data_IF_096549075800
#
_entry.id   IF_096549075800
#
_cell.length_a   1.000
_cell.length_b   1.000
_cell.length_c   1.000
_cell.angle_alpha   90.00
_cell.angle_beta   90.00
_cell.angle_gamma   90.00
#
_symmetry.space_group_name_H-M   'P 1'
#
loop_
_entity.id
_entity.type
_entity.pdbx_description
1 polymer ?
#
# COMPACT_ATOMS: atom_id res chain seq x y z
N UNK A 1 -26.65 -5.99 0.10
CA UNK A 1 -26.04 -4.62 0.70
C UNK A 1 -25.70 -5.57 2.06
N UNK A 2 -26.86 -5.70 2.77
CA UNK A 2 -27.27 -5.88 3.80
C UNK A 2 -25.86 -7.08 4.87
N UNK A 3 -25.80 -8.36 3.65
CA UNK A 3 -24.97 -9.07 3.76
C UNK A 3 -23.53 -8.96 3.97
N UNK A 4 -22.87 -8.01 2.98
CA UNK A 4 -21.72 -7.14 3.17
C UNK A 4 -21.54 -6.35 4.31
N UNK A 5 -22.64 -5.38 5.04
CA UNK A 5 -22.29 -4.74 6.46
C UNK A 5 -21.95 -6.00 7.22
N UNK A 6 -22.96 -7.13 7.64
CA UNK A 6 -22.83 -7.92 8.81
C UNK A 6 -21.38 -8.23 8.26
N UNK A 7 -20.75 -8.66 7.42
CA UNK A 7 -19.68 -9.63 6.79
C UNK A 7 -18.24 -8.53 7.96
N UNK A 8 -18.27 -7.33 7.14
CA UNK A 8 -17.37 -6.25 7.67
C UNK A 8 -17.48 -5.90 9.07
N UNK A 9 -18.89 -6.35 9.91
CA UNK A 9 -18.97 -6.17 11.02
C UNK A 9 -18.22 -7.52 12.24
N UNK A 10 -18.67 -8.34 11.29
CA UNK A 10 -17.96 -9.51 11.85
C UNK A 10 -16.64 -9.50 12.12
N UNK A 11 -15.87 -9.33 10.85
CA UNK A 11 -14.51 -8.66 10.64
C UNK A 11 -14.17 -7.85 11.77
N UNK A 12 -14.54 -6.56 11.71
CA UNK A 12 -14.23 -5.81 12.73
C UNK A 12 -13.93 -6.12 13.83
N UNK A 13 -15.09 -7.20 14.54
CA UNK A 13 -15.60 -7.44 15.67
C UNK A 13 -14.78 -8.76 16.35
N UNK A 14 -13.67 -9.44 15.44
CA UNK A 14 -12.41 -10.05 15.30
C UNK A 14 -11.45 -9.54 15.46
N UNK A 15 -11.10 -8.21 15.96
CA UNK A 15 -9.73 -7.65 15.40
C UNK A 15 -9.25 -7.28 14.01
N UNK A 16 -10.19 -7.12 13.00
CA UNK A 16 -9.53 -7.12 11.71
C UNK A 16 -9.71 -5.74 11.52
N UNK A 17 -8.09 -5.30 10.98
CA UNK A 17 -8.62 -4.09 9.98
C UNK A 17 -8.80 -4.40 8.50
N UNK A 18 -10.60 -3.82 8.67
CA UNK A 18 -11.36 -3.83 7.20
C UNK A 18 -11.53 -2.02 6.80
N UNK A 19 -10.79 -1.79 5.93
CA UNK A 19 -10.75 -0.50 5.29
C UNK A 19 -11.68 -0.31 4.11
N UNK A 20 -11.58 1.16 4.14
CA UNK A 20 -12.11 1.19 2.47
C UNK A 20 -11.09 1.65 1.66
N UNK A 21 -11.20 1.55 0.57
CA UNK A 21 -9.97 1.18 -0.53
C UNK A 21 -10.15 2.57 -1.46
N UNK A 22 -9.98 3.67 -1.14
CA UNK A 22 -9.93 4.83 -1.96
C UNK A 22 -8.96 5.47 -3.01
N UNK A 23 -9.21 5.85 -4.27
CA UNK A 23 -8.43 6.00 -5.42
C UNK A 23 -7.55 7.49 -4.73
N UNK A 24 -6.22 7.98 -4.49
CA UNK A 24 -5.62 9.05 -4.05
C UNK A 24 -5.71 10.00 -5.41
N UNK A 25 -6.57 10.94 -5.70
CA UNK A 25 -6.34 11.84 -6.76
C UNK A 25 -6.66 13.44 -5.90
N UNK A 26 -5.46 13.41 -6.01
CA UNK A 26 -4.96 15.31 -5.90
C UNK A 26 -6.25 15.87 -6.33
N UNK A 27 -6.45 16.04 -7.56
CA UNK A 27 -7.79 16.82 -8.32
C UNK A 27 -8.68 17.18 -7.33
N UNK A 28 -8.90 16.47 -6.57
CA UNK A 28 -10.22 16.16 -5.52
C UNK A 28 -9.83 17.15 -4.26
N UNK A 29 -8.93 17.19 -4.13
CA UNK A 29 -8.07 18.70 -2.85
C UNK A 29 -7.66 19.93 -3.52
N UNK A 30 -7.49 20.25 -4.79
CA UNK A 30 -7.49 21.49 -5.10
C UNK A 30 -7.83 22.91 -4.50
N UNK A 31 -9.29 23.00 -3.54
CA UNK A 31 -9.90 23.47 -2.87
C UNK A 31 -10.87 23.11 -1.97
N UNK A 32 -11.07 23.47 -0.91
CA UNK A 32 -12.15 23.65 0.61
C UNK A 32 -13.28 23.04 -0.09
N UNK A 33 -13.63 23.32 -1.01
CA UNK A 33 -15.24 22.39 -1.74
C UNK A 33 -14.58 21.16 -1.97
N UNK A 34 -13.97 20.89 -2.75
CA UNK A 34 -13.78 19.60 -3.49
C UNK A 34 -13.03 18.70 -2.20
N UNK A 35 -12.38 19.00 -1.37
CA UNK A 35 -11.59 18.38 -0.20
C UNK A 35 -13.17 18.18 1.01
N UNK A 36 -14.23 19.14 1.14
CA UNK A 36 -15.25 18.97 1.89
C UNK A 36 -15.84 17.88 1.08
N UNK A 37 -16.22 18.04 0.27
CA UNK A 37 -17.15 16.55 -0.90
C UNK A 37 -16.05 15.63 -0.30
N UNK A 38 -15.07 15.32 -0.50
CA UNK A 38 -14.30 14.51 -0.33
C UNK A 38 -14.61 13.99 0.90
N UNK A 39 -14.57 14.66 2.01
CA UNK A 39 -14.29 13.85 3.07
C UNK A 39 -15.82 13.36 3.91
N UNK A 40 -16.79 14.27 3.28
CA UNK A 40 -18.40 13.77 3.47
C UNK A 40 -18.30 12.54 2.58
N UNK A 41 -18.64 12.42 0.96
CA UNK A 41 -18.14 11.56 0.70
C UNK A 41 -17.89 9.96 1.70
N UNK A 42 -16.87 9.90 1.89
CA UNK A 42 -15.41 9.19 2.49
C UNK A 42 -16.58 8.63 3.65
N UNK A 43 -16.68 9.53 4.54
CA UNK A 43 -16.79 9.16 5.94
C UNK A 43 -18.51 8.92 5.61
N UNK A 44 -18.98 9.22 4.74
CA UNK A 44 -20.45 8.51 4.55
C UNK A 44 -20.65 7.10 4.51
N UNK A 45 -19.60 6.78 3.65
CA UNK A 45 -19.37 5.38 2.76
C UNK A 45 -18.71 4.35 4.21
N UNK A 46 -17.66 4.71 4.54
CA UNK A 46 -16.78 4.61 6.21
C UNK A 46 -18.33 4.41 7.09
N UNK A 47 -18.97 5.14 7.24
CA UNK A 47 -20.41 4.76 8.47
C UNK A 47 -21.50 4.24 7.96
N UNK A 48 -22.26 3.92 6.28
CA UNK A 48 -22.58 3.55 5.88
C UNK A 48 -22.19 1.44 6.20
N UNK A 49 -21.00 1.37 6.00
CA UNK A 49 -20.34 -0.34 5.96
C UNK A 49 -19.48 -0.40 7.24
N UNK A 50 -19.62 0.25 7.83
CA UNK A 50 -18.65 -0.04 9.07
C UNK A 50 -17.41 -0.15 9.13
N UNK A 51 -16.47 0.47 8.59
CA UNK A 51 -15.28 0.36 7.96
C UNK A 51 -14.47 0.91 8.83
N UNK A 52 -13.02 0.07 9.09
CA UNK A 52 -12.79 0.64 10.95
C UNK A 52 -11.16 1.11 10.10
N UNK A 53 -10.72 1.50 9.02
CA UNK A 53 -9.84 1.98 8.06
C UNK A 53 -10.23 2.33 6.88
N UNK A 54 -8.57 3.52 6.26
CA UNK A 54 -9.18 3.34 5.15
C UNK A 54 -7.67 3.28 4.34
N UNK A 55 -7.73 2.81 3.31
CA UNK A 55 -6.51 2.47 2.35
C UNK A 55 -6.86 3.19 1.18
N UNK A 56 -5.28 4.52 0.70
CA UNK A 56 -5.27 5.46 0.05
C UNK A 56 -4.32 4.78 -1.15
N UNK A 57 -4.92 4.07 -2.71
CA UNK A 57 -4.50 3.62 -3.67
C UNK A 57 -3.61 4.61 -4.58
N UNK A 58 -2.52 4.54 -4.95
CA UNK A 58 -2.00 5.35 -5.93
C UNK A 58 -3.01 5.86 -7.02
N UNK A 59 -3.01 6.97 -7.77
CA UNK A 59 -3.51 7.60 -8.72
C UNK A 59 -2.95 8.25 -9.42
N UNK A 60 -1.57 8.94 -9.98
CA UNK A 60 -0.92 9.15 -10.84
C UNK A 60 -0.31 10.47 -9.83
N UNK A 61 0.45 11.12 -10.32
CA UNK A 61 1.54 11.91 -9.50
C UNK A 61 1.10 13.43 -10.18
N UNK A 62 0.77 14.24 -9.02
CA UNK A 62 0.76 15.66 -9.52
C UNK A 62 2.01 16.06 -9.79
N UNK A 63 2.59 16.90 -10.07
CA UNK A 63 4.16 17.96 -10.27
C UNK A 63 3.51 18.64 -9.12
N UNK A 64 4.48 19.02 -8.61
CA UNK A 64 4.71 19.86 -7.23
C UNK A 64 4.90 21.13 -7.81
N UNK A 65 4.69 22.08 -7.16
CA UNK A 65 4.51 23.66 -7.37
C UNK A 65 5.94 24.33 -7.34
N UNK A 66 6.30 25.04 -8.07
CA UNK A 66 7.63 25.12 -8.08
C UNK A 66 8.43 25.98 -6.98
N UNK A 67 9.51 24.98 -6.42
CA UNK A 67 10.18 25.80 -4.91
C UNK A 67 9.61 24.85 -3.94
N UNK A 68 8.28 23.65 -4.12
CA UNK A 68 8.45 22.91 -2.90
C UNK A 68 9.08 21.81 -3.21
N UNK A 69 10.20 21.67 -2.79
CA UNK A 69 11.37 21.05 -2.91
C UNK A 69 11.66 20.38 -1.29
N UNK A 70 10.70 20.77 -0.27
CA UNK A 70 10.78 19.83 0.82
C UNK A 70 9.37 19.31 1.07
N UNK A 71 9.82 17.99 1.28
CA UNK A 71 8.72 16.77 1.90
C UNK A 71 8.59 17.41 3.09
N UNK A 72 9.21 17.89 4.10
CA UNK A 72 8.55 18.31 5.48
C UNK A 72 7.90 19.48 5.50
N UNK A 73 7.81 19.88 4.88
CA UNK A 73 7.01 21.24 4.71
C UNK A 73 6.83 21.63 3.38
N UNK A 74 5.20 20.69 2.44
CA UNK A 74 5.00 20.55 1.62
C UNK A 74 4.03 22.36 1.32
N UNK A 75 4.13 22.59 0.20
CA UNK A 75 4.00 23.88 -0.06
C UNK A 75 2.40 23.40 -1.73
N UNK A 76 2.64 22.73 -1.89
CA UNK A 76 1.71 22.28 -3.15
C UNK A 76 0.51 22.27 -2.37
N UNK A 77 -0.81 22.99 -2.98
CA UNK A 77 -1.98 23.36 -2.44
C UNK A 77 -2.62 22.09 -1.72
N UNK A 78 -2.29 21.06 -3.26
CA UNK A 78 -3.09 20.03 -3.14
C UNK A 78 -2.55 18.64 -2.05
N UNK A 79 -1.27 18.70 -1.82
CA UNK A 79 -0.84 18.07 -1.17
C UNK A 79 -0.82 18.14 0.25
N UNK A 80 -0.96 19.75 0.60
CA UNK A 80 -1.20 19.98 1.93
C UNK A 80 -3.00 20.44 2.26
N UNK A 81 -3.47 20.31 1.14
CA UNK A 81 -5.15 19.87 1.40
C UNK A 81 -5.59 18.39 1.60
N UNK A 82 -4.60 17.67 1.47
CA UNK A 82 -4.67 15.77 1.40
C UNK A 82 -4.40 15.89 3.30
N UNK A 83 -2.80 15.74 2.91
CA UNK A 83 -2.51 15.77 4.55
C UNK A 83 -3.90 16.30 5.75
N UNK A 84 -4.11 17.69 5.58
CA UNK A 84 -5.31 17.93 6.22
C UNK A 84 -6.62 17.11 6.42
N UNK A 85 -7.14 16.33 4.95
CA UNK A 85 -7.71 15.95 5.27
C UNK A 85 -8.10 14.55 5.50
N UNK A 86 -7.13 13.88 5.91
CA UNK A 86 -7.34 12.48 6.38
C UNK A 86 -6.27 12.70 7.27
N UNK A 87 -5.96 13.69 8.36
CA UNK A 87 -6.10 14.15 9.37
C UNK A 87 -7.23 14.35 10.20
N UNK A 88 -8.56 15.29 9.30
CA UNK A 88 -9.64 15.35 9.62
C UNK A 88 -10.68 13.73 9.66
N UNK A 89 -10.33 13.05 8.41
CA UNK A 89 -11.04 11.55 8.85
C UNK A 89 -10.52 10.94 10.33
N UNK A 90 -9.08 10.66 10.03
CA UNK A 90 -8.61 10.17 11.59
C UNK A 90 -9.18 10.75 12.73
N UNK A 91 -9.27 12.12 12.72
CA UNK A 91 -10.03 13.04 13.88
C UNK A 91 -11.20 12.06 14.53
N UNK A 92 -12.35 12.20 13.42
CA UNK A 92 -13.56 11.79 13.15
C UNK A 92 -13.41 10.28 13.78
N UNK A 93 -12.69 9.06 13.45
CA UNK A 93 -12.66 7.86 13.65
C UNK A 93 -11.87 8.00 15.03
N UNK A 94 -11.23 8.41 15.59
CA UNK A 94 -10.27 8.24 16.71
C UNK A 94 -8.80 7.23 16.26
N UNK A 95 -7.80 7.42 17.12
CA UNK A 95 -6.34 6.46 17.25
C UNK A 95 -6.26 5.45 16.44
N UNK A 96 -7.74 4.34 16.88
CA UNK A 96 -7.55 2.95 16.57
C UNK A 96 -7.95 3.00 14.72
N UNK A 97 -8.66 4.31 14.55
CA UNK A 97 -9.14 4.36 12.78
C UNK A 97 -7.53 4.08 11.88
N UNK A 98 -8.06 2.98 11.14
CA UNK A 98 -6.24 2.51 10.23
C UNK A 98 -6.41 3.41 9.23
N UNK A 99 -5.28 3.37 9.02
CA UNK A 99 -4.69 4.25 7.81
C UNK A 99 -3.64 3.51 7.03
N UNK A 100 -4.03 3.14 5.78
CA UNK A 100 -2.92 2.53 4.82
C UNK A 100 -2.89 3.55 3.53
N UNK A 101 -1.78 3.07 3.28
CA UNK A 101 -1.18 3.41 1.82
C UNK A 101 -0.98 2.27 0.60
N UNK A 102 -1.47 2.37 -0.17
CA UNK A 102 -1.28 1.49 -1.62
C UNK A 102 -0.02 1.89 -2.44
N UNK A 103 1.04 2.08 -2.55
CA UNK A 103 1.72 2.86 -3.45
C UNK A 103 2.85 2.39 -3.81
N UNK A 104 3.06 2.35 -4.84
CA UNK A 104 4.38 1.86 -6.31
C UNK A 104 5.56 2.38 -5.08
N UNK A 105 6.61 2.16 -5.89
CA UNK A 105 7.80 2.20 -5.36
C UNK A 105 8.71 3.39 -6.01
N UNK A 106 8.05 3.98 -6.94
CA UNK A 106 8.26 5.25 -7.55
C UNK A 106 8.52 6.34 -7.16
N UNK A 107 7.91 7.23 -6.40
CA UNK A 107 8.00 7.95 -5.55
C UNK A 107 9.68 8.00 -4.51
N UNK A 108 10.21 6.40 -4.10
CA UNK A 108 10.91 6.40 -3.44
C UNK A 108 12.45 6.01 -4.02
N UNK A 109 12.19 5.46 -5.02
CA UNK A 109 13.07 5.53 -6.35
C UNK A 109 13.66 6.77 -6.81
N UNK A 110 12.94 7.62 -7.98
CA UNK A 110 13.10 8.66 -8.25
C UNK A 110 13.02 9.80 -7.89
N UNK A 111 12.86 10.05 -6.52
CA UNK A 111 13.10 11.29 -5.98
C UNK A 111 14.07 11.98 -4.81
N UNK A 112 15.47 11.57 -5.74
CA UNK A 112 16.55 11.82 -4.86
C UNK A 112 17.26 13.18 -5.21
N UNK A 113 16.72 13.74 -6.39
CA UNK A 113 16.82 15.31 -6.76
C UNK A 113 15.66 15.65 -6.87
N UNK A 114 15.45 17.06 -6.69
CA UNK A 114 14.82 17.76 -6.89
C UNK A 114 13.93 17.76 -8.10
N UNK A 115 14.49 17.51 -9.18
CA UNK A 115 13.78 17.63 -10.87
C UNK A 115 12.64 16.28 -10.69
N UNK A 116 13.24 15.09 -10.29
CA UNK A 116 12.94 13.57 -9.67
C UNK A 116 11.59 13.89 -8.80
N UNK A 117 11.78 14.55 -8.05
CA UNK A 117 11.09 14.66 -6.93
C UNK A 117 9.84 15.48 -7.41
N UNK A 118 10.36 16.76 -7.81
CA UNK A 118 8.60 17.41 -8.20
C UNK A 118 7.48 16.37 -9.28
N UNK A 119 8.35 15.38 -10.03
CA UNK A 119 7.44 14.60 -11.06
C UNK A 119 7.17 13.60 -10.25
N UNK A 120 7.59 12.96 -9.25
CA UNK A 120 7.39 11.28 -8.87
C UNK A 120 7.58 11.89 -6.92
N UNK A 121 7.18 12.71 -6.57
CA UNK A 121 7.51 12.50 -5.00
C UNK A 121 6.30 13.20 -4.05
N UNK A 122 5.33 13.36 -4.78
CA UNK A 122 4.16 14.38 -4.06
C UNK A 122 3.53 13.21 -3.01
N UNK A 123 3.55 11.77 -2.91
CA UNK A 123 3.15 11.08 -2.13
C UNK A 123 3.90 11.18 -0.82
N UNK A 124 5.28 11.69 -0.77
CA UNK A 124 6.32 11.59 0.25
C UNK A 124 6.14 12.44 1.26
N UNK A 125 5.59 13.64 0.97
CA UNK A 125 5.59 14.78 2.41
C UNK A 125 4.08 14.21 3.11
N UNK A 126 3.04 13.52 2.43
CA UNK A 126 1.90 13.28 3.19
C UNK A 126 2.37 12.23 3.90
N UNK A 127 3.00 11.02 3.36
CA UNK A 127 3.36 9.68 3.99
C UNK A 127 4.35 10.16 5.18
N UNK A 128 4.88 11.27 5.07
CA UNK A 128 5.80 11.71 6.06
C UNK A 128 5.30 12.11 7.33
N UNK A 129 4.72 13.53 6.75
CA UNK A 129 3.59 13.83 8.11
C UNK A 129 2.37 13.20 8.84
N UNK A 130 1.86 11.67 8.17
CA UNK A 130 1.08 11.19 9.06
C UNK A 130 1.92 9.80 9.54
N UNK A 131 3.42 9.29 9.46
CA UNK A 131 4.36 8.65 9.37
C UNK A 131 3.57 7.78 10.67
N UNK A 132 3.79 8.55 11.94
CA UNK A 132 2.80 7.88 13.31
C UNK A 132 1.72 7.11 13.10
N UNK A 133 0.38 7.73 12.31
CA UNK A 133 -0.41 7.69 12.08
C UNK A 133 -0.66 6.32 11.53
N UNK A 134 0.20 5.80 10.31
CA UNK A 134 0.09 4.39 9.98
C UNK A 134 0.10 3.26 10.30
N UNK A 135 -1.08 2.60 9.31
CA UNK A 135 -1.44 1.30 10.05
C UNK A 135 -0.25 0.05 8.94
N UNK A 136 -0.41 0.93 7.57
CA UNK A 136 0.37 -0.33 6.73
C UNK A 136 0.88 1.12 5.23
N UNK A 137 2.19 0.92 5.37
CA UNK A 137 2.51 1.15 3.83
C UNK A 137 3.01 0.19 2.87
N UNK A 138 2.01 -0.39 2.14
CA UNK A 138 1.95 -0.97 1.00
C UNK A 138 3.15 -0.82 -0.40
N UNK A 139 4.00 -1.54 -0.65
CA UNK A 139 4.31 -1.08 -2.01
C UNK A 139 4.15 -1.88 -2.74
N UNK A 140 3.23 -1.81 -3.80
CA UNK A 140 2.85 -2.68 -5.09
C UNK A 140 3.52 -2.82 -6.09
N UNK A 141 3.51 -4.13 -6.36
CA UNK A 141 3.59 -4.40 -8.08
C UNK A 141 2.00 -5.20 -8.53
N UNK A 142 1.68 -4.21 -9.22
CA UNK A 142 0.60 -4.25 -9.71
C UNK A 142 0.72 -4.23 -11.40
N UNK A 143 1.35 -3.08 -11.71
CA UNK A 143 1.77 -2.80 -13.00
C UNK A 143 2.75 -3.70 -13.45
N UNK A 144 3.28 -4.67 -14.07
CA UNK A 144 4.13 -5.44 -14.73
C UNK A 144 5.15 -4.42 -15.90
N UNK A 145 4.78 -3.23 -15.74
CA UNK A 145 5.47 -1.81 -16.87
C UNK A 145 6.52 -1.11 -15.60
N UNK A 146 6.03 -1.40 -14.26
CA UNK A 146 6.97 -0.50 -13.82
C UNK A 146 8.19 -1.17 -13.14
N UNK A 147 8.98 -0.36 -13.40
CA UNK A 147 10.72 -0.56 -13.17
C UNK A 147 11.04 -0.47 -11.72
N UNK A 148 11.36 -1.27 -11.01
CA UNK A 148 11.90 -1.31 -9.99
C UNK A 148 13.53 -0.66 -9.99
N UNK A 149 14.16 -0.09 -9.28
CA UNK A 149 15.34 0.62 -9.40
C UNK A 149 15.93 -0.09 -7.74
N UNK A 150 17.56 -1.17 -8.25
CA UNK A 150 18.44 -0.79 -6.93
C UNK A 150 18.55 0.15 -6.34
N UNK A 151 19.53 -0.03 -5.51
CA UNK A 151 20.32 1.15 -4.68
C UNK A 151 20.86 2.52 -5.55
N UNK A 152 21.29 1.82 -6.57
CA UNK A 152 22.45 2.79 -7.42
C UNK A 152 21.60 2.96 -8.88
N UNK A 153 20.56 2.71 -9.16
CA UNK A 153 19.45 3.30 -10.03
C UNK A 153 19.61 2.18 -11.13
N UNK A 154 19.98 0.63 -11.15
CA UNK A 154 19.66 -0.06 -12.22
C UNK A 154 18.69 -0.68 -11.79
N UNK A 155 18.11 -1.08 -12.97
CA UNK A 155 16.61 -1.77 -13.08
C UNK A 155 16.97 -3.26 -12.94
N UNK A 156 16.28 -3.74 -12.21
CA UNK A 156 15.92 -5.30 -11.29
C UNK A 156 15.09 -6.08 -12.31
N UNK A 157 15.24 -6.66 -12.18
CA UNK A 157 14.35 -7.70 -13.57
C UNK A 157 13.20 -8.03 -12.17
N UNK A 158 11.81 -8.10 -12.61
CA UNK A 158 10.21 -8.58 -11.88
C UNK A 158 10.64 -10.36 -11.41
N UNK A 159 11.64 -10.76 -12.14
CA UNK A 159 11.59 -12.29 -12.24
C UNK A 159 12.61 -12.62 -11.45
N UNK A 160 12.85 -11.77 -10.86
CA UNK A 160 14.11 -12.18 -9.34
C UNK A 160 14.02 -12.10 -7.82
N UNK A 161 14.36 -12.18 -7.09
CA UNK A 161 14.25 -12.07 -5.40
C UNK A 161 15.09 -11.08 -5.12
N UNK A 162 15.59 -10.23 -6.00
CA UNK A 162 16.45 -8.71 -5.73
C UNK A 162 15.33 -7.79 -5.88
N UNK A 163 14.42 -8.16 -6.92
CA UNK A 163 12.99 -7.27 -7.36
C UNK A 163 12.67 -6.85 -5.72
N UNK A 164 11.96 -7.75 -5.45
CA UNK A 164 11.45 -7.60 -3.88
C UNK A 164 11.98 -7.41 -2.87
N UNK A 165 13.68 -7.37 -2.71
CA UNK A 165 14.40 -6.79 -1.59
C UNK A 165 14.73 -5.08 -2.44
N UNK A 166 14.94 -4.73 -3.50
CA UNK A 166 15.25 -3.50 -4.42
C UNK A 166 13.63 -2.41 -3.89
N UNK A 167 12.45 -3.10 -4.21
CA UNK A 167 10.72 -2.70 -3.94
C UNK A 167 11.15 -1.74 -2.34
N UNK A 168 11.54 -2.24 -1.18
CA UNK A 168 11.31 -1.94 -0.28
C UNK A 168 12.53 -1.53 0.96
N UNK A 169 14.05 -1.36 -0.23
CA UNK A 169 14.82 -1.30 0.48
C UNK A 169 14.87 0.44 0.89
N UNK A 170 14.48 1.32 0.16
CA UNK A 170 14.57 2.73 0.72
C UNK A 170 13.77 3.34 1.67
N UNK A 171 12.37 2.47 1.76
CA UNK A 171 11.17 2.82 2.75
C UNK A 171 11.57 1.87 4.31
N UNK A 172 12.44 0.64 3.85
CA UNK A 172 12.85 0.86 5.43
C UNK A 172 14.11 1.04 5.83
N UNK A 173 15.10 1.79 5.08
CA UNK A 173 16.34 2.08 5.51
C UNK A 173 16.65 3.78 5.63
N UNK A 174 15.53 4.26 4.75
CA UNK A 174 15.68 5.88 4.65
C UNK A 174 16.44 6.17 3.55
N UNK A 175 15.56 7.46 2.78
CA UNK A 175 17.60 7.49 2.18
C UNK A 175 16.59 9.22 1.75
N UNK A 176 17.89 9.90 0.82
CA UNK A 176 17.81 11.21 0.57
C UNK A 176 16.63 11.44 -0.62
N UNK A 177 15.89 12.49 -0.28
CA UNK A 177 14.68 12.80 -1.26
C UNK A 177 15.26 14.41 -1.71
N UNK A 178 15.36 15.03 -2.34
CA UNK A 178 15.85 16.01 -2.62
C UNK A 178 16.83 16.56 -1.86
N UNK A 179 18.09 16.02 -1.57
CA UNK A 179 19.14 16.55 -0.97
C UNK A 179 18.83 16.48 1.27
N UNK A 180 18.09 16.18 1.35
CA UNK A 180 17.00 16.20 2.31
C UNK A 180 16.70 14.24 3.04
N UNK A 181 17.54 14.33 3.94
CA UNK A 181 17.07 12.47 4.59
C UNK A 181 15.74 12.16 5.16
N UNK A 182 14.96 11.58 4.10
CA UNK A 182 13.90 10.87 4.67
C UNK A 182 14.10 9.62 5.62
N UNK A 183 13.52 9.95 6.96
CA UNK A 183 14.44 8.72 7.55
C UNK A 183 13.48 7.53 7.48
N UNK A 184 13.93 6.34 8.05
CA UNK A 184 13.24 4.70 7.90
C UNK A 184 11.83 4.79 8.08
N UNK A 185 10.84 4.12 7.31
CA UNK A 185 9.39 3.71 7.89
C UNK A 185 9.76 2.47 8.75
N UNK A 186 8.69 2.33 10.07
CA UNK A 186 8.81 1.48 10.68
C UNK A 186 8.91 -0.15 10.24
N UNK A 187 9.87 -0.75 10.05
CA UNK A 187 9.68 -2.02 9.43
C UNK A 187 8.13 -2.58 9.54
N UNK A 188 7.67 -3.13 10.57
CA UNK A 188 5.83 -3.54 11.42
C UNK A 188 5.31 -2.35 10.55
N UNK A 189 5.24 -1.49 9.75
CA UNK A 189 4.46 -1.20 8.93
C UNK A 189 4.30 -1.10 7.36
N UNK A 190 5.76 -1.47 6.92
CA UNK A 190 5.89 -1.90 5.48
C UNK A 190 5.41 -2.99 5.01
N UNK A 191 5.15 -3.45 3.83
CA UNK A 191 4.05 -4.64 3.00
C UNK A 191 4.46 -4.39 2.01
N UNK A 192 4.25 -6.01 1.13
CA UNK A 192 4.94 -6.05 -0.56
C UNK A 192 3.02 -6.28 -1.32
N UNK A 193 2.72 -5.62 -1.52
CA UNK A 193 1.79 -5.85 -2.47
C UNK A 193 1.89 -6.48 -3.83
N UNK A 194 1.11 -7.36 -4.23
CA UNK A 194 1.51 -8.14 -5.38
C UNK A 194 -0.12 -9.04 -6.23
N UNK A 195 0.13 -8.53 -7.60
CA UNK A 195 -0.98 -9.18 -8.02
C UNK A 195 -1.23 -10.24 -8.10
N UNK A 196 -2.40 -11.04 -7.90
CA UNK A 196 -2.56 -12.18 -8.47
C UNK A 196 -1.51 -13.09 -9.11
N UNK A 197 -1.31 -14.13 -8.72
CA UNK A 197 -0.64 -14.82 -9.81
C UNK A 197 -1.45 -16.23 -10.23
N UNK A 198 -0.80 -17.43 -11.25
CA UNK A 198 -0.82 -18.36 -11.37
C UNK A 198 -0.02 -19.70 -10.91
N UNK A 199 -1.06 -20.21 -9.72
CA UNK A 199 0.57 -21.00 -8.68
C UNK A 199 0.89 -22.77 -10.01
N UNK A 200 0.30 -22.74 -10.49
CA UNK A 200 0.05 -23.87 -11.52
C UNK A 200 1.41 -23.71 -12.84
N UNK A 201 1.65 -22.26 -12.97
CA UNK A 201 2.09 -21.95 -13.88
C UNK A 201 3.20 -20.95 -13.96
N UNK A 202 3.16 -20.29 -13.00
CA UNK A 202 4.12 -19.07 -11.98
C UNK A 202 4.88 -18.99 -10.96
N UNK A 203 5.02 -20.62 -10.46
CA UNK A 203 6.10 -21.13 -9.46
C UNK A 203 7.27 -20.16 -9.17
N UNK A 204 7.94 -20.09 -10.14
CA UNK A 204 9.44 -18.93 -10.02
C UNK A 204 8.78 -17.41 -9.31
N UNK A 205 7.60 -16.70 -9.69
CA UNK A 205 7.71 -15.54 -8.96
C UNK A 205 6.83 -16.08 -7.33
N UNK A 206 6.37 -16.77 -7.10
CA UNK A 206 6.35 -17.31 -5.74
C UNK A 206 7.37 -17.36 -4.87
N UNK A 207 8.43 -18.09 -5.59
CA UNK A 207 9.89 -18.38 -5.22
C UNK A 207 10.49 -17.36 -4.71
N UNK A 208 10.90 -16.70 -6.08
CA UNK A 208 11.42 -15.36 -5.99
C UNK A 208 10.94 -13.95 -4.79
N UNK A 209 9.24 -14.38 -4.89
CA UNK A 209 9.10 -13.37 -3.60
C UNK A 209 9.24 -13.69 -2.18
N UNK A 210 9.35 -15.07 -2.05
CA UNK A 210 9.49 -15.61 -0.85
C UNK A 210 11.47 -15.52 -0.29
N UNK A 211 11.88 -15.38 -0.98
CA UNK A 211 13.32 -16.03 -1.37
C UNK A 211 13.12 -14.04 -1.01
N UNK A 212 13.41 -13.11 -1.46
CA UNK A 212 13.14 -11.74 -1.59
C UNK A 212 12.98 -11.21 -0.14
N UNK A 213 11.57 -11.65 0.31
CA UNK A 213 11.27 -11.48 1.88
C UNK A 213 11.64 -11.98 2.79
N UNK A 214 12.75 -13.17 2.53
CA UNK A 214 13.72 -14.25 3.30
C UNK A 214 14.96 -13.19 3.61
N UNK A 215 15.48 -12.62 2.20
CA UNK A 215 16.50 -11.58 2.31
C UNK A 215 16.18 -10.42 3.28
N UNK A 216 15.05 -9.98 3.09
CA UNK A 216 14.81 -8.25 3.88
C UNK A 216 14.67 -9.11 5.49
N UNK A 217 13.60 -9.94 5.93
CA UNK A 217 13.89 -10.04 6.90
C UNK A 217 14.40 -10.91 7.98
N UNK A 218 15.44 -11.78 6.85
CA UNK A 218 16.65 -12.40 7.72
C UNK A 218 18.25 -12.52 7.39
N UNK A 219 17.92 -11.71 6.41
CA UNK A 219 19.35 -11.57 5.17
C UNK A 219 20.06 -12.64 4.73
N UNK A 220 18.99 -13.74 4.56
CA UNK A 220 19.13 -15.15 4.32
C UNK A 220 18.54 -15.12 2.42
N UNK A 221 19.31 -16.12 1.89
CA UNK A 221 18.68 -16.24 0.77
C UNK A 221 18.77 -15.18 -0.23
N UNK A 222 19.58 -14.27 0.15
CA UNK A 222 19.25 -12.62 -1.39
C UNK A 222 20.35 -13.53 -2.56
N UNK A 223 19.92 -13.07 -3.25
CA UNK A 223 20.77 -13.25 -4.38
C UNK A 223 21.55 -12.08 -4.87
N UNK A 224 21.56 -10.97 -5.37
CA UNK A 224 22.71 -10.00 -5.64
C UNK A 224 22.56 -8.91 -4.86
N UNK A 225 21.47 -8.76 -4.47
CA UNK A 225 20.91 -7.15 -3.81
C UNK A 225 20.91 -7.80 -2.19
N UNK A 226 21.34 -6.83 -1.02
CA UNK A 226 20.28 -6.74 0.15
C UNK A 226 20.48 -5.43 0.67
N UNK A 227 19.04 -5.01 1.52
CA UNK A 227 19.05 -3.80 2.00
C UNK A 227 19.52 -3.41 2.44
N UNK A 228 20.11 -1.83 2.83
CA UNK A 228 21.52 -1.09 3.01
C UNK A 228 21.18 -1.14 4.40
N UNK A 229 19.97 -0.94 5.02
CA UNK A 229 19.80 -1.23 6.46
C UNK A 229 19.29 -2.99 6.81
N UNK A 230 19.49 -3.46 7.69
CA UNK A 230 18.83 -4.63 8.12
C UNK A 230 20.19 -5.75 8.30
N UNK A 231 19.41 -6.83 8.72
CA UNK A 231 17.84 -7.92 8.33
C UNK A 231 16.97 -6.95 9.45
N UNK A 232 15.41 -7.03 8.56
CA UNK A 232 14.77 -6.24 9.17
C UNK A 232 13.55 -7.21 9.92
N UNK A 233 13.52 -7.92 10.76
CA UNK A 233 12.88 -9.24 11.58
C UNK A 233 11.60 -9.18 11.43
N UNK A 234 10.64 -8.18 11.73
CA UNK A 234 9.49 -7.63 11.62
C UNK A 234 8.58 -6.98 10.61
N UNK A 235 9.28 -6.89 9.40
CA UNK A 235 8.29 -6.13 8.34
C UNK A 235 7.10 -6.90 8.15
N UNK A 236 5.94 -5.76 7.87
CA UNK A 236 4.17 -6.19 7.51
C UNK A 236 4.01 -6.99 6.75
N UNK A 237 4.47 -8.46 6.60
CA UNK A 237 3.79 -9.23 5.64
C UNK A 237 2.48 -9.67 5.19
N UNK A 238 2.23 -8.07 4.39
CA UNK A 238 0.69 -8.22 4.16
C UNK A 238 0.86 -8.78 2.69
N UNK A 239 0.01 -9.34 2.53
CA UNK A 239 0.18 -9.66 0.74
C UNK A 239 -1.48 -8.91 -0.11
N UNK A 240 -1.27 -8.05 -0.38
CA UNK A 240 -2.50 -7.49 -1.32
C UNK A 240 -2.71 -7.89 -2.37
N UNK A 241 -3.85 -8.28 -2.71
CA UNK A 241 -4.12 -8.76 -4.03
C UNK A 241 -4.91 -7.68 -4.42
N UNK A 242 -4.70 -6.41 -5.84
CA UNK A 242 -5.41 -6.00 -6.60
C UNK A 242 -6.36 -5.86 -6.64
N UNK A 243 -7.06 -7.17 -6.69
CA UNK A 243 -8.49 -8.16 -7.11
C UNK A 243 -8.83 -8.68 -5.84
N UNK A 244 -10.25 -7.91 -5.78
CA UNK A 244 -11.37 -8.17 -4.97
C UNK A 244 -11.15 -9.78 -5.15
N UNK A 245 -10.84 -10.57 -4.36
CA UNK A 245 -11.08 -12.29 -4.29
C UNK A 245 -12.04 -12.76 -5.30
N UNK A 246 -13.67 -11.83 -5.54
CA UNK A 246 -14.53 -12.18 -6.16
C UNK A 246 -13.62 -12.52 -7.98
N UNK A 247 -12.83 -11.73 -8.57
CA UNK A 247 -12.37 -11.66 -9.71
C UNK A 247 -11.64 -13.18 -9.54
N UNK A 248 -10.77 -13.55 -8.66
CA UNK A 248 -9.59 -14.16 -9.06
C UNK A 248 -10.39 -15.87 -9.30
N UNK A 249 -12.03 -16.43 -8.26
CA UNK A 249 -12.91 -16.90 -8.43
C UNK A 249 -13.12 -16.70 -9.84
N UNK A 250 -13.70 -15.84 -10.89
CA UNK A 250 -14.25 -15.96 -12.03
C UNK A 250 -13.49 -16.08 -13.00
N UNK A 251 -11.90 -16.11 -12.44
CA UNK A 251 -10.82 -16.64 -13.85
C UNK A 251 -10.66 -18.19 -13.45
N UNK A 252 -11.03 -19.03 -13.02
CA UNK A 252 -10.70 -19.64 -12.78
C UNK A 252 -9.41 -19.94 -12.08
N UNK A 253 -8.96 -19.32 -11.52
CA UNK A 253 -7.56 -19.85 -10.56
C UNK A 253 -7.83 -20.45 -9.32
N UNK A 254 -6.94 -22.08 -9.40
CA UNK A 254 -7.35 -22.94 -8.16
C UNK A 254 -6.45 -22.52 -7.29
N UNK A 255 -6.75 -22.68 -6.04
CA UNK A 255 -5.81 -23.26 -4.56
C UNK A 255 -5.48 -24.19 -4.47
N UNK A 256 -4.16 -24.65 -3.98
CA UNK A 256 -4.27 -26.45 -3.59
C UNK A 256 -4.50 -26.29 -1.99
N UNK A 257 -4.99 -27.68 -1.55
CA UNK A 257 -5.37 -27.58 -0.10
C UNK A 257 -3.96 -28.51 0.21
N UNK A 258 -3.75 -28.28 2.03
CA UNK A 258 -3.47 -28.98 3.06
C UNK A 258 -4.36 -28.77 4.20
N UNK A 259 -3.88 -29.50 5.56
CA UNK A 259 -5.03 -29.52 6.50
C UNK A 259 -4.55 -28.90 7.81
N UNK A 260 -6.03 -27.93 7.80
CA UNK A 260 -6.35 -27.45 9.18
C UNK A 260 -6.71 -26.29 9.87
N UNK A 261 -7.72 -25.43 9.81
CA UNK A 261 -9.58 -25.33 9.93
C UNK A 261 -9.84 -23.41 9.81
N UNK A 262 -10.42 -23.10 9.50
CA UNK A 262 -11.84 -22.35 9.40
C UNK A 262 -11.82 -20.81 8.89
N UNK A 263 -12.71 -20.58 8.08
CA UNK A 263 -12.59 -19.65 6.51
C UNK A 263 -13.60 -18.61 7.35
N UNK A 264 -13.76 -17.60 6.22
CA UNK A 264 -14.71 -16.68 5.99
C UNK A 264 -13.91 -15.49 5.17
N UNK A 265 -13.74 -15.53 3.87
CA UNK A 265 -14.28 -15.15 2.31
C UNK A 265 -13.83 -13.80 2.19
N UNK A 266 -13.10 -13.83 1.43
CA UNK A 266 -13.03 -13.79 0.64
C UNK A 266 -11.81 -15.12 -0.46
N UNK A 267 -10.89 -15.55 0.21
CA UNK A 267 -9.47 -16.42 -0.14
C UNK A 267 -9.69 -17.94 0.39
N UNK A 268 -9.58 -19.24 -0.80
CA UNK A 268 -8.97 -19.94 -0.24
C UNK A 268 -7.30 -19.51 -0.27
N UNK A 269 -6.30 -20.16 1.13
CA UNK A 269 -5.33 -20.39 0.59
C UNK A 269 -4.56 -20.54 1.79
N UNK A 270 -4.63 -21.67 2.39
CA UNK A 270 -4.07 -21.73 3.75
C UNK A 270 -2.52 -22.35 3.95
N UNK A 271 -2.00 -22.10 2.59
CA UNK A 271 -0.66 -22.50 2.54
C UNK A 271 0.01 -21.27 2.93
N UNK A 272 -0.48 -20.19 2.32
CA UNK A 272 0.64 -18.78 2.36
C UNK A 272 0.27 -17.63 3.86
N UNK A 273 -1.07 -17.81 4.39
CA UNK A 273 -1.20 -17.57 5.70
C UNK A 273 -0.42 -18.10 6.64
N UNK A 274 -0.23 -19.18 6.36
CA UNK A 274 0.72 -20.16 7.94
C UNK A 274 1.96 -19.74 7.95
N UNK A 275 2.69 -18.57 7.20
CA UNK A 275 3.79 -17.97 7.38
C UNK A 275 3.84 -16.39 7.31
N UNK A 276 2.70 -15.86 7.69
CA UNK A 276 2.37 -14.32 7.62
C UNK A 276 1.27 -13.83 8.34
N UNK A 277 1.00 -12.55 8.59
CA UNK A 277 0.55 -12.00 9.73
C UNK A 277 -1.16 -11.94 9.19
N UNK A 278 -2.30 -12.61 9.76
CA UNK A 278 -3.74 -12.66 9.65
C UNK A 278 -4.32 -11.44 9.65
N UNK A 279 -3.84 -10.39 10.24
CA UNK A 279 -4.29 -8.75 10.95
C UNK A 279 -4.91 -8.31 10.25
N UNK A 280 -5.23 -8.19 8.82
CA UNK A 280 -5.42 -7.56 7.75
C UNK A 280 -6.35 -7.95 6.43
N UNK A 281 -7.39 -7.05 6.37
CA UNK A 281 -8.33 -7.34 5.24
C UNK A 281 -8.77 -6.00 4.59
N UNK A 282 -9.30 -5.96 3.27
CA UNK A 282 -9.68 -4.87 2.70
C UNK A 282 -10.51 -5.36 1.76
N UNK A 283 -11.77 -4.47 1.65
CA UNK A 283 -12.96 -4.17 1.62
C UNK A 283 -13.20 -3.63 0.22
N UNK A 284 -13.47 -3.52 -1.05
CA UNK A 284 -13.84 -2.48 -1.99
C UNK A 284 -12.64 -1.74 -2.23
N UNK A 285 -12.75 -1.67 -3.78
CA UNK A 285 -12.26 -0.88 -5.15
C UNK A 285 -13.36 0.16 -5.36
N UNK A 286 -13.28 1.46 -4.98
CA UNK A 286 -13.81 2.53 -5.93
C UNK A 286 -13.43 2.74 -7.19
N UNK A 287 -13.04 2.83 -8.49
CA UNK A 287 -12.65 2.65 -9.22
C UNK A 287 -13.06 3.81 -10.33
N UNK A 288 -14.49 4.09 -10.31
CA UNK A 288 -15.28 5.36 -10.84
C UNK A 288 -16.26 5.31 -10.20
N UNK A 289 -16.40 6.89 -9.61
CA UNK A 289 -17.89 7.59 -9.08
C UNK A 289 -18.86 8.35 -10.31
N UNK A 290 -18.95 7.67 -11.52
CA UNK A 290 -20.79 8.15 -12.15
C UNK A 290 -21.55 6.64 -12.13
N UNK A 291 -21.29 5.72 -11.25
CA UNK A 291 -21.99 4.45 -11.84
C UNK A 291 -22.43 3.60 -10.45
N UNK A 292 -22.43 4.10 -9.09
CA UNK A 292 -22.93 3.75 -7.82
C UNK A 292 -24.42 3.79 -7.59
N UNK A 293 -25.12 5.08 -8.96
CA UNK A 293 -26.07 5.82 -9.00
C UNK A 293 -26.70 5.35 -9.70
N UNK A 294 -27.63 3.77 -9.88
CA UNK A 294 -28.85 4.13 -11.12
C UNK A 294 -29.31 2.15 -10.32
#
# INVERSE_FOLDING_TARGET
EDEFIGAVKDKVSKGKLVQLGVFWDFGQHANDTEQAKFIETVTSIIDKYGFNGIDLNEFGFPTLDDGDDDFEQPQTTAVVNYIQTLRTIKAKYGDDFGLSFTIRSTSFQLSSDTYGYHFNGAYLPVIHALRDELSTLCLHHFDGTDDVLDWNGAKVSQDSSDYWVAMVDRPLSGFIVAGKSLPPFPASKVAVGVAPWNPSSQDSFRVNLENGLKCVMTGQACAAIRTQKGPFPAPRNILWLQESLYTTKIYGQRARTGPLPVVIDFAFTDMIYSVFDRSHMIAGYVSSLPRIFA
#
